data_IF_051040920791
#
_entry.id   IF_051040920791
#
_cell.length_a   1.000
_cell.length_b   1.000
_cell.length_c   1.000
_cell.angle_alpha   90.00
_cell.angle_beta   90.00
_cell.angle_gamma   90.00
#
_symmetry.space_group_name_H-M   'P 1'
#
loop_
_entity.id
_entity.type
_entity.pdbx_description
1 polymer ?
#
# COMPACT_ATOMS: atom_id res chain seq x y z
N UNK A 1 5.03 -26.53 1.75
CA UNK A 1 4.55 -25.66 0.83
C UNK A 1 5.01 -24.43 1.39
N UNK A 2 4.88 -23.14 0.20
CA UNK A 2 5.50 -21.64 0.56
C UNK A 2 4.28 -21.31 0.15
N UNK A 3 4.36 -19.82 1.00
CA UNK A 3 2.89 -19.31 0.29
C UNK A 3 3.56 -17.86 0.55
N UNK A 4 4.04 -16.91 -0.79
CA UNK A 4 4.28 -15.30 -0.98
C UNK A 4 2.57 -14.46 -1.27
N UNK A 5 2.63 -14.23 -0.44
CA UNK A 5 1.41 -12.76 -1.17
C UNK A 5 1.90 -11.09 -0.81
N UNK A 6 0.50 -10.48 -1.45
CA UNK A 6 0.78 -8.88 -1.09
C UNK A 6 -0.51 -8.57 -0.74
N UNK A 7 -0.67 -7.69 0.28
CA UNK A 7 -1.70 -6.35 0.60
C UNK A 7 -1.81 -5.13 0.29
N UNK A 8 -2.60 -5.02 -0.76
CA UNK A 8 -2.39 -3.58 -0.72
C UNK A 8 -3.97 -2.87 -0.14
N UNK A 9 -3.45 -1.92 1.16
CA UNK A 9 -4.99 -1.75 1.97
C UNK A 9 -5.08 -0.20 2.20
N UNK A 10 -6.19 0.64 2.16
CA UNK A 10 -6.55 1.51 2.07
C UNK A 10 -7.29 1.86 3.13
N UNK A 11 -6.95 3.13 4.00
CA UNK A 11 -7.62 3.16 5.41
C UNK A 11 -8.01 4.53 5.30
N UNK A 12 -9.44 4.97 5.39
CA UNK A 12 -10.20 5.30 5.07
C UNK A 12 -10.56 6.48 6.25
N UNK A 13 -10.73 7.47 6.48
CA UNK A 13 -10.65 8.50 7.83
C UNK A 13 -11.52 9.81 7.11
N UNK A 14 -12.89 9.69 7.43
CA UNK A 14 -13.82 10.92 7.40
C UNK A 14 -14.01 10.84 5.95
N UNK A 15 -14.52 9.95 5.02
CA UNK A 15 -14.40 9.85 3.76
C UNK A 15 -12.97 9.77 3.57
N UNK A 16 -12.83 10.53 2.40
CA UNK A 16 -11.32 10.64 1.82
C UNK A 16 -10.30 11.55 2.56
N UNK A 17 -10.82 12.52 3.24
CA UNK A 17 -10.46 13.84 3.80
C UNK A 17 -8.56 13.16 4.28
N UNK A 18 -8.73 11.98 4.63
CA UNK A 18 -7.48 11.68 5.38
C UNK A 18 -7.41 9.79 4.51
N UNK A 19 -6.66 9.48 4.21
CA UNK A 19 -6.41 8.17 3.20
C UNK A 19 -4.86 7.74 3.91
N UNK A 20 -4.98 6.50 4.43
CA UNK A 20 -3.64 5.96 4.83
C UNK A 20 -3.81 4.85 3.69
N UNK A 21 -2.55 4.83 2.84
CA UNK A 21 -2.19 3.29 2.19
C UNK A 21 -1.09 2.38 2.76
N UNK A 22 -1.02 1.25 2.83
CA UNK A 22 -0.53 0.01 3.33
C UNK A 22 -0.39 -0.60 1.81
N UNK A 23 1.28 -1.21 1.87
CA UNK A 23 1.81 -2.24 0.51
C UNK A 23 2.48 -2.93 1.09
N UNK A 24 1.76 -3.70 1.68
CA UNK A 24 2.19 -5.49 2.63
C UNK A 24 2.89 -6.72 2.02
N UNK A 25 3.96 -7.22 1.96
CA UNK A 25 4.28 -8.34 1.18
C UNK A 25 4.72 -8.84 2.23
N UNK A 26 4.47 -10.35 2.45
CA UNK A 26 4.53 -11.48 3.40
C UNK A 26 4.70 -12.80 2.58
N UNK A 27 5.43 -13.33 3.37
CA UNK A 27 6.67 -14.83 3.48
C UNK A 27 5.61 -15.92 4.07
N UNK A 28 5.48 -16.93 4.11
CA UNK A 28 4.43 -18.13 4.79
C UNK A 28 3.91 -17.58 5.79
N UNK A 29 3.06 -16.13 5.67
CA UNK A 29 2.24 -15.41 6.60
C UNK A 29 2.88 -14.47 7.79
N UNK A 30 4.44 -14.31 7.66
CA UNK A 30 4.91 -13.34 8.16
C UNK A 30 5.26 -12.11 7.24
N UNK A 31 4.72 -11.37 7.75
CA UNK A 31 4.86 -9.50 6.78
C UNK A 31 6.47 -9.45 6.95
N UNK A 32 7.47 -9.11 5.57
CA UNK A 32 8.69 -9.15 6.15
C UNK A 32 9.02 -7.36 5.40
N UNK A 33 8.32 -6.55 4.57
CA UNK A 33 8.64 -5.45 4.21
C UNK A 33 7.40 -5.07 3.89
N UNK A 34 7.10 -3.60 3.93
CA UNK A 34 5.68 -2.54 3.99
C UNK A 34 6.13 -1.04 3.57
N UNK A 35 5.35 -0.71 2.44
CA UNK A 35 5.30 0.88 2.42
C UNK A 35 4.12 0.82 2.99
N UNK A 36 4.56 2.43 3.98
CA UNK A 36 3.42 2.94 4.46
C UNK A 36 3.44 4.35 4.14
N UNK A 37 2.45 5.10 3.94
CA UNK A 37 2.17 6.48 3.24
C UNK A 37 2.19 7.30 4.42
N UNK A 38 2.53 6.50 5.49
CA UNK A 38 2.66 7.76 6.73
C UNK A 38 4.51 7.69 7.19
N UNK A 39 4.89 7.28 6.17
CA UNK A 39 6.50 7.11 6.10
C UNK A 39 7.18 7.30 4.63
N UNK A 40 6.12 7.21 3.74
CA UNK A 40 6.44 7.33 2.46
C UNK A 40 8.00 6.93 2.10
N UNK A 41 8.03 5.58 2.27
CA UNK A 41 8.94 4.26 2.20
C UNK A 41 9.11 3.17 3.01
N UNK A 42 9.56 2.69 2.03
CA UNK A 42 9.71 0.78 1.91
C UNK A 42 10.31 0.37 3.34
N UNK A 43 9.97 0.15 4.29
CA UNK A 43 10.69 -0.59 5.87
C UNK A 43 10.58 -2.32 5.81
N UNK A 44 11.40 -2.83 6.41
CA UNK A 44 11.96 -3.93 6.64
C UNK A 44 11.19 -4.13 8.07
N UNK A 45 10.18 -5.32 8.11
CA UNK A 45 9.31 -5.54 8.81
C UNK A 45 10.42 -6.14 9.86
N UNK A 46 10.95 -7.78 9.52
CA UNK A 46 12.00 -8.28 9.36
C UNK A 46 13.29 -8.38 8.78
N UNK A 47 14.36 -9.09 9.03
CA UNK A 47 15.55 -8.90 8.80
C UNK A 47 15.71 -9.82 7.07
N UNK A 48 14.51 -10.60 6.67
CA UNK A 48 14.21 -11.05 5.55
C UNK A 48 14.17 -9.88 4.18
N UNK A 49 13.23 -8.74 4.80
CA UNK A 49 12.86 -7.69 3.95
C UNK A 49 13.83 -6.56 3.70
N UNK A 50 14.87 -6.20 4.32
CA UNK A 50 16.05 -5.54 4.76
C UNK A 50 16.65 -5.26 2.77
N UNK A 51 17.18 -5.99 2.74
CA UNK A 51 17.57 -6.08 0.68
C UNK A 51 16.70 -5.36 -0.04
N UNK A 52 15.37 -5.91 0.12
CA UNK A 52 13.96 -5.27 -0.62
C UNK A 52 13.40 -3.59 -0.43
N UNK A 53 13.42 -3.67 0.93
CA UNK A 53 13.78 -2.34 1.61
C UNK A 53 14.23 -1.39 0.73
N UNK A 54 15.46 -1.51 0.84
CA UNK A 54 16.93 -0.42 0.51
C UNK A 54 16.64 -0.40 -1.17
N UNK A 55 16.54 -1.57 -1.81
CA UNK A 55 16.38 -1.76 -3.32
C UNK A 55 14.89 -0.88 -3.74
N UNK A 56 14.13 -1.23 -3.17
CA UNK A 56 12.89 0.06 -3.55
C UNK A 56 13.23 1.34 -3.64
N UNK A 57 13.26 1.87 -1.50
CA UNK A 57 13.55 2.98 -1.35
C UNK A 57 15.07 3.42 -2.37
N UNK A 58 15.77 2.56 -3.15
CA UNK A 58 16.67 3.35 -4.40
C UNK A 58 15.85 3.63 -5.46
N UNK A 59 15.52 2.89 -6.17
CA UNK A 59 14.54 2.96 -7.00
C UNK A 59 13.09 4.12 -6.87
N UNK A 60 13.61 5.24 -7.84
CA UNK A 60 12.73 7.02 -7.33
C UNK A 60 11.79 6.29 -7.96
N UNK A 61 11.86 5.25 -9.26
CA UNK A 61 10.47 5.62 -10.07
C UNK A 61 9.36 4.07 -8.60
N UNK A 62 9.60 3.64 -8.43
CA UNK A 62 9.13 2.68 -7.22
C UNK A 62 8.77 3.09 -6.52
N UNK A 63 9.19 4.10 -5.44
CA UNK A 63 9.34 4.91 -5.09
C UNK A 63 8.25 6.06 -4.68
N UNK A 64 8.32 6.65 -6.07
CA UNK A 64 7.61 7.93 -6.32
C UNK A 64 5.78 6.94 -6.48
N UNK A 65 5.89 6.29 -7.82
CA UNK A 65 4.53 5.43 -7.70
C UNK A 65 4.19 4.94 -6.68
N UNK A 66 4.54 4.65 -5.57
CA UNK A 66 4.46 3.59 -4.34
C UNK A 66 3.54 5.01 -3.59
N UNK A 67 4.12 6.34 -3.07
CA UNK A 67 3.46 7.41 -2.49
C UNK A 67 2.49 8.20 -3.14
N UNK A 68 2.06 7.89 -4.37
CA UNK A 68 1.25 8.19 -5.35
C UNK A 68 -0.22 7.10 -5.58
N UNK A 69 0.14 6.41 -4.66
CA UNK A 69 -1.13 4.90 -4.55
C UNK A 69 -2.20 5.69 -3.47
N UNK A 70 -1.65 6.24 -2.66
CA UNK A 70 -2.83 7.03 -1.80
C UNK A 70 -4.02 7.85 -2.78
N UNK A 71 -3.37 8.45 -3.71
CA UNK A 71 -4.08 9.49 -4.85
C UNK A 71 -4.80 8.22 -6.19
N UNK A 72 -4.16 7.53 -6.52
CA UNK A 72 -4.24 6.81 -8.15
C UNK A 72 -4.95 5.77 -7.80
N UNK A 73 -4.88 5.39 -6.22
CA UNK A 73 -5.52 3.93 -6.21
C UNK A 73 -6.32 3.58 -5.08
N UNK A 74 -6.63 3.97 -4.14
CA UNK A 74 -6.97 4.34 -3.03
C UNK A 74 -8.21 5.80 -2.98
N UNK A 75 -7.61 6.81 -3.50
CA UNK A 75 -9.18 7.79 -3.72
C UNK A 75 -9.62 7.61 -4.97
N UNK A 76 -9.24 7.04 -5.65
CA UNK A 76 -9.98 6.49 -7.26
C UNK A 76 -10.79 5.89 -7.14
N UNK A 77 -10.49 4.38 -6.26
CA UNK A 77 -11.22 3.23 -6.25
C UNK A 77 -12.68 3.59 -5.48
N UNK A 78 -12.20 4.65 -4.45
CA UNK A 78 -13.61 4.78 -3.17
C UNK A 78 -13.96 5.41 -4.25
N UNK A 79 -13.48 6.42 -4.81
CA UNK A 79 -14.67 7.29 -6.05
C UNK A 79 -15.49 6.50 -7.26
N UNK A 80 -14.85 5.39 -7.16
CA UNK A 80 -15.69 4.38 -8.20
C UNK A 80 -16.79 3.77 -7.31
N UNK A 81 -16.36 3.10 -6.29
CA UNK A 81 -17.38 2.48 -5.44
C UNK A 81 -18.17 3.09 -4.81
N UNK A 82 -18.10 4.53 -4.68
CA UNK A 82 -19.43 5.41 -4.16
C UNK A 82 -20.20 5.70 -5.44
N UNK A 83 -19.40 5.84 -6.38
CA UNK A 83 -20.26 6.34 -7.46
C UNK A 83 -21.33 5.15 -7.85
N UNK A 84 -20.90 3.93 -7.70
CA UNK A 84 -21.36 2.49 -8.18
C UNK A 84 -22.32 2.13 -7.50
N UNK A 85 -22.32 2.34 -6.14
CA UNK A 85 -23.31 2.26 -4.70
C UNK A 85 -24.09 3.21 -4.54
N UNK A 86 -24.00 4.53 -4.92
CA UNK A 86 -25.33 5.80 -4.46
C UNK A 86 -25.55 5.57 -5.85
N UNK A 87 -25.27 5.37 -7.36
CA UNK A 87 -26.55 6.15 -8.23
C UNK A 87 -27.19 4.28 -8.34
N UNK A 88 -26.86 3.59 -7.51
CA UNK A 88 -27.88 2.35 -7.43
C UNK A 88 -28.95 1.93 -6.10
N UNK A 89 -28.95 3.45 -5.55
CA UNK A 89 -30.01 3.69 -4.40
C UNK A 89 -30.92 4.16 -5.64
#
# INVERSE_FOLDING_TARGET
HFLQYTKKECHFFNGTERVRFLNRYFHNGEEFVRFDSDWDEFRAVTELGRPDAEYWNSQKEILERARAEVDTYCRHNYGVGESFTVQRR
#
